data_IF_137387448620
#
_entry.id   IF_137387448620
#
_cell.length_a   1.000
_cell.length_b   1.000
_cell.length_c   1.000
_cell.angle_alpha   90.00
_cell.angle_beta   90.00
_cell.angle_gamma   90.00
#
_symmetry.space_group_name_H-M   'P 1'
#
loop_
_entity.id
_entity.type
_entity.pdbx_description
1 polymer ?
#
# COMPACT_ATOMS: atom_id res chain seq x y z
N UNK A 1 5.29 9.55 -10.85
CA UNK A 1 4.88 9.65 -9.15
C UNK A 1 4.26 10.19 -8.87
N UNK A 2 3.33 9.79 -7.77
CA UNK A 2 1.90 10.23 -6.89
C UNK A 2 2.65 11.90 -6.46
N UNK A 3 1.26 12.75 -6.32
CA UNK A 3 1.26 14.05 -5.55
C UNK A 3 1.55 14.15 -4.52
N UNK A 4 1.32 13.12 -3.72
CA UNK A 4 1.91 12.89 -2.30
C UNK A 4 2.17 11.33 -1.93
N UNK A 5 3.69 11.73 -0.92
CA UNK A 5 4.03 10.19 -0.82
C UNK A 5 4.27 10.47 0.74
N UNK A 6 4.68 9.32 1.15
CA UNK A 6 5.09 9.22 2.80
C UNK A 6 6.60 9.16 3.01
N UNK A 7 7.10 10.05 3.37
CA UNK A 7 8.76 9.83 3.68
C UNK A 7 8.89 8.91 4.99
N UNK A 8 9.10 7.39 4.84
CA UNK A 8 9.43 6.63 5.65
C UNK A 8 10.34 6.97 6.56
N UNK A 9 11.72 7.73 6.05
CA UNK A 9 12.63 7.69 6.72
C UNK A 9 13.72 6.40 6.77
N UNK A 10 14.12 6.40 7.86
CA UNK A 10 15.29 5.21 8.45
C UNK A 10 14.86 3.98 9.03
N UNK A 11 15.27 3.54 9.05
CA UNK A 11 14.25 2.31 10.10
C UNK A 11 14.24 2.22 11.32
N UNK A 12 15.24 3.19 12.46
CA UNK A 12 15.41 3.74 13.16
C UNK A 12 14.73 4.86 13.97
N UNK A 13 14.18 5.62 12.83
CA UNK A 13 12.85 6.48 13.73
C UNK A 13 11.43 5.97 13.59
N UNK A 14 11.07 6.44 14.79
CA UNK A 14 9.64 5.96 14.98
C UNK A 14 8.51 7.61 14.11
N UNK A 15 9.26 8.12 13.25
CA UNK A 15 8.42 9.18 12.78
C UNK A 15 8.41 9.09 11.35
N UNK A 16 7.19 9.50 10.81
CA UNK A 16 7.33 9.73 9.13
C UNK A 16 6.90 11.37 8.81
N UNK A 17 6.97 11.21 7.22
CA UNK A 17 6.48 13.02 7.47
C UNK A 17 5.57 12.86 5.44
N UNK A 18 4.47 13.36 5.28
CA UNK A 18 3.78 13.75 4.11
C UNK A 18 4.63 14.80 3.24
N UNK A 19 5.26 14.37 2.43
CA UNK A 19 5.59 15.29 1.21
C UNK A 19 5.18 15.36 0.11
N UNK A 20 4.97 16.40 -0.30
CA UNK A 20 4.83 16.70 -1.99
C UNK A 20 5.41 16.43 -2.91
N UNK A 21 4.88 16.13 -4.01
CA UNK A 21 6.18 15.59 -4.90
C UNK A 21 6.54 16.98 -5.94
N UNK A 22 5.79 18.19 -5.95
CA UNK A 22 6.50 19.03 -6.33
C UNK A 22 7.32 20.09 -5.63
N UNK A 23 7.92 19.91 -4.45
CA UNK A 23 8.10 20.19 -3.85
C UNK A 23 9.84 19.39 -3.81
N UNK A 24 9.91 18.06 -4.11
CA UNK A 24 11.06 17.62 -4.11
C UNK A 24 11.95 17.57 -5.37
N UNK A 25 13.12 17.42 -4.88
CA UNK A 25 14.26 17.99 -6.14
C UNK A 25 13.88 16.65 -6.81
N UNK A 26 14.97 16.90 -8.30
CA UNK A 26 14.78 16.36 -9.40
C UNK A 26 15.08 14.71 -9.09
N UNK A 27 16.52 14.76 -8.47
CA UNK A 27 16.36 13.25 -7.83
C UNK A 27 16.03 12.80 -6.85
N UNK A 28 15.70 13.09 -5.94
CA UNK A 28 14.46 12.78 -5.60
C UNK A 28 12.90 12.14 -5.83
N UNK A 29 12.96 12.99 -7.40
CA UNK A 29 11.67 12.86 -8.26
C UNK A 29 12.02 10.76 -9.03
N UNK A 30 13.08 10.65 -9.48
CA UNK A 30 13.74 9.49 -9.80
C UNK A 30 13.69 8.42 -8.92
N UNK A 31 13.44 8.57 -7.14
CA UNK A 31 13.37 7.64 -6.52
C UNK A 31 12.14 6.49 -6.48
N UNK A 32 12.35 5.31 -6.24
CA UNK A 32 11.29 4.51 -6.13
C UNK A 32 10.58 5.32 -5.08
N UNK A 33 8.86 4.25 -5.03
CA UNK A 33 7.82 4.35 -4.00
C UNK A 33 7.28 3.22 -4.36
N UNK A 34 6.73 2.47 -3.39
CA UNK A 34 6.26 1.31 -3.03
C UNK A 34 4.80 1.53 -2.83
N UNK A 35 3.66 1.19 -2.89
CA UNK A 35 2.76 1.21 -3.02
C UNK A 35 1.83 0.08 -1.51
N UNK A 36 1.52 0.78 -0.34
CA UNK A 36 0.39 0.00 -0.04
C UNK A 36 -0.97 -0.36 -0.12
N UNK A 37 -1.40 -1.74 -0.37
CA UNK A 37 -3.20 -1.61 -0.84
C UNK A 37 -3.57 -2.74 0.23
N UNK A 38 -4.63 -2.18 0.91
CA UNK A 38 -4.95 -2.84 2.08
C UNK A 38 -6.72 -2.52 2.51
N UNK A 39 -7.34 -3.41 3.27
CA UNK A 39 -8.33 -3.21 3.52
C UNK A 39 -8.54 -2.49 4.68
N UNK A 40 -9.42 -0.81 4.71
CA UNK A 40 -9.66 -0.11 5.26
C UNK A 40 -10.49 -0.48 6.59
N UNK A 41 -11.39 -0.87 6.68
CA UNK A 41 -12.61 -1.27 7.81
C UNK A 41 -12.47 -0.30 8.45
N UNK A 42 -13.09 -0.05 9.46
CA UNK A 42 -13.02 0.30 11.29
C UNK A 42 -11.84 1.28 11.27
N UNK A 43 -10.86 0.59 11.45
CA UNK A 43 -9.42 0.91 12.29
C UNK A 43 -8.72 2.17 11.02
N UNK A 44 -8.96 2.51 10.65
CA UNK A 44 -8.17 3.26 9.40
C UNK A 44 -8.26 4.64 9.80
N UNK A 45 -9.15 5.46 10.80
CA UNK A 45 -9.49 6.79 11.10
C UNK A 45 -8.52 7.67 11.08
N UNK A 46 -7.45 6.69 12.34
CA UNK A 46 -6.18 7.49 12.57
C UNK A 46 -5.56 7.37 10.99
N UNK A 47 -5.32 7.02 9.97
CA UNK A 47 -4.93 7.14 8.97
C UNK A 47 -5.06 8.04 8.22
N UNK A 48 -6.27 8.29 8.30
CA UNK A 48 -7.16 9.18 7.44
C UNK A 48 -6.41 10.74 7.20
N UNK A 49 -6.40 11.24 6.03
CA UNK A 49 -5.95 13.01 5.96
C UNK A 49 -7.42 13.58 5.59
N UNK A 50 -7.17 15.02 6.68
CA UNK A 50 -8.52 15.66 6.37
C UNK A 50 -7.72 17.07 6.84
N UNK A 51 -8.04 17.40 7.90
CA UNK A 51 -7.49 18.62 8.73
C UNK A 51 -5.99 18.54 8.98
N UNK A 52 -5.62 17.49 9.22
CA UNK A 52 -4.09 17.27 10.23
C UNK A 52 -3.33 17.08 8.64
N UNK A 53 -3.24 17.66 7.28
CA UNK A 53 -2.67 17.62 6.54
C UNK A 53 -1.46 18.33 6.55
N UNK A 54 -1.45 19.52 7.30
CA UNK A 54 -0.34 20.43 7.26
C UNK A 54 0.68 19.86 8.44
N UNK A 55 -0.24 19.12 9.93
CA UNK A 55 0.22 18.29 11.06
C UNK A 55 1.26 17.15 10.43
N UNK A 56 0.46 16.34 8.95
CA UNK A 56 1.26 15.24 8.86
C UNK A 56 2.42 15.34 7.78
N UNK A 57 2.42 16.90 7.44
CA UNK A 57 3.68 17.57 6.27
C UNK A 57 5.02 17.50 7.58
N UNK A 58 4.73 18.11 8.76
CA UNK A 58 5.82 18.06 9.65
C UNK A 58 6.40 16.60 10.41
N UNK A 59 5.21 16.11 10.87
CA UNK A 59 5.94 14.89 11.63
C UNK A 59 4.26 13.77 11.61
N UNK A 60 4.40 12.54 11.00
CA UNK A 60 3.60 11.40 11.66
C UNK A 60 3.89 10.37 12.40
N UNK A 61 3.55 10.39 13.46
CA UNK A 61 3.73 9.54 14.73
C UNK A 61 3.29 8.32 14.22
N UNK A 62 3.98 7.25 13.90
CA UNK A 62 3.58 6.26 13.22
C UNK A 62 2.75 5.48 13.95
N UNK A 63 3.40 4.85 15.09
CA UNK A 63 2.04 4.27 16.49
C UNK A 63 0.89 4.49 16.34
N UNK A 64 0.23 6.12 16.09
CA UNK A 64 -0.93 6.34 15.97
C UNK A 64 -1.79 5.86 14.52
N UNK A 65 -0.94 5.51 13.65
CA UNK A 65 -1.36 5.03 12.48
C UNK A 65 -2.18 3.17 13.15
N UNK A 66 -2.69 3.01 11.92
CA UNK A 66 -3.25 1.51 11.80
C UNK A 66 -2.35 0.86 11.87
N UNK A 67 -2.35 -0.66 12.60
CA UNK A 67 -1.36 -1.73 12.12
C UNK A 67 -0.86 -1.91 11.13
N UNK A 68 -1.84 -2.39 10.17
CA UNK A 68 -1.42 -2.33 8.73
C UNK A 68 -0.41 -1.39 7.83
N UNK A 69 -0.75 -0.07 8.34
CA UNK A 69 -0.24 1.03 7.90
C UNK A 69 1.44 0.94 8.70
N UNK A 70 1.64 0.85 10.05
CA UNK A 70 2.44 0.69 10.77
C UNK A 70 3.46 0.18 10.01
N UNK A 71 3.25 -1.30 9.38
CA UNK A 71 3.64 -2.62 9.29
C UNK A 71 4.29 -2.45 7.56
N UNK A 72 3.58 -1.65 6.84
CA UNK A 72 3.36 -1.38 5.58
C UNK A 72 5.05 0.19 5.35
N UNK A 73 5.22 0.90 6.68
CA UNK A 73 6.12 1.64 6.96
C UNK A 73 7.27 0.79 7.16
N UNK A 74 6.97 -0.04 8.06
CA UNK A 74 8.44 -1.18 8.45
C UNK A 74 8.34 -2.18 7.23
N UNK A 75 8.24 -2.16 6.56
CA UNK A 75 8.56 -3.48 5.01
C UNK A 75 9.18 -1.93 4.23
N UNK A 76 8.30 -1.14 3.95
CA UNK A 76 9.12 -0.39 3.20
C UNK A 76 10.88 0.12 3.79
N UNK A 77 10.72 0.50 4.67
CA UNK A 77 12.08 0.39 5.37
C UNK A 77 12.82 -0.36 5.04
N UNK A 78 12.77 -2.07 5.23
CA UNK A 78 13.58 -3.19 5.53
C UNK A 78 13.89 -3.26 4.15
N UNK A 79 13.13 -2.98 2.82
CA UNK A 79 13.31 -2.41 1.67
C UNK A 79 14.25 -1.65 0.83
N UNK A 80 14.54 -0.76 1.87
CA UNK A 80 15.36 0.43 1.76
C UNK A 80 15.11 1.08 0.43
N UNK A 81 13.65 1.23 0.69
CA UNK A 81 12.71 2.70 -0.18
C UNK A 81 12.61 3.41 0.51
N UNK A 82 12.44 4.92 0.45
CA UNK A 82 12.23 5.63 1.80
C UNK A 82 11.01 6.25 0.94
N UNK A 83 10.25 6.18 0.33
CA UNK A 83 8.59 6.65 0.07
C UNK A 83 7.84 5.23 0.01
N UNK A 84 6.40 5.68 0.56
CA UNK A 84 5.10 4.63 0.79
C UNK A 84 4.13 5.81 0.25
N UNK A 85 2.86 5.16 -0.80
CA UNK A 85 2.22 5.67 -1.16
C UNK A 85 1.12 4.93 -0.22
N UNK A 86 0.02 5.53 0.43
CA UNK A 86 -0.96 4.54 1.01
C UNK A 86 -2.11 6.02 1.07
N UNK A 87 -3.08 5.47 0.46
CA UNK A 87 -4.32 6.16 -0.33
C UNK A 87 -5.35 7.00 1.26
N UNK A 88 -5.27 6.45 2.53
CA UNK A 88 -5.97 7.19 2.96
C UNK A 88 -5.06 8.09 3.75
N UNK A 89 -4.03 7.97 3.63
CA UNK A 89 -3.14 9.23 3.85
C UNK A 89 -3.02 10.35 3.00
N UNK A 90 -2.73 10.11 1.63
CA UNK A 90 -2.61 10.38 0.55
C UNK A 90 -3.13 11.04 -0.31
N UNK A 91 -4.61 10.55 -0.19
CA UNK A 91 -5.82 11.63 -0.62
C UNK A 91 -5.99 12.29 0.65
N UNK A 92 -6.81 13.39 0.48
CA UNK A 92 -7.64 14.25 1.09
C UNK A 92 -9.11 13.59 0.98
N UNK A 93 -8.97 12.92 2.88
CA UNK A 93 -10.81 12.59 2.53
C UNK A 93 -12.21 13.27 3.02
N UNK A 94 -12.97 13.20 2.92
CA UNK A 94 -13.82 14.28 3.94
C UNK A 94 -14.11 14.11 5.42
N UNK A 95 -14.43 14.71 6.01
CA UNK A 95 -14.89 14.70 7.20
C UNK A 95 -15.93 14.69 7.83
N UNK A 96 -16.99 13.73 7.43
CA UNK A 96 -18.32 13.00 7.85
C UNK A 96 -18.90 13.82 9.05
N UNK A 97 -17.98 13.81 10.02
CA UNK A 97 -18.26 14.32 11.82
C UNK A 97 -18.74 15.68 11.64
N UNK A 98 -18.35 16.79 10.59
CA UNK A 98 -18.43 17.98 10.62
C UNK A 98 -19.57 18.72 9.35
N UNK A 99 -20.34 19.22 9.93
CA UNK A 99 -21.22 19.87 8.81
C UNK A 99 -20.85 21.23 7.97
N UNK A 100 -19.72 21.19 7.28
CA UNK A 100 -18.97 21.82 6.52
C UNK A 100 -18.88 21.55 5.13
N UNK A 101 -19.72 21.89 4.52
CA UNK A 101 -19.87 21.86 2.98
C UNK A 101 -18.33 22.21 2.43
N UNK A 102 -17.74 23.17 2.90
CA UNK A 102 -16.45 23.66 1.91
C UNK A 102 -15.58 22.43 1.75
N UNK A 103 -15.43 22.01 3.09
CA UNK A 103 -14.75 20.88 3.65
C UNK A 103 -14.43 19.11 2.41
N UNK A 104 -15.91 19.10 2.21
CA UNK A 104 -16.31 18.01 1.57
C UNK A 104 -16.35 18.42 0.06
N UNK A 105 -16.08 19.53 -0.73
CA UNK A 105 -15.38 20.47 -1.58
C UNK A 105 -14.24 19.97 -2.13
N UNK A 106 -13.50 20.22 -1.05
CA UNK A 106 -11.73 20.13 -1.25
C UNK A 106 -11.58 18.54 -1.47
N UNK A 107 -12.15 17.91 -0.80
CA UNK A 107 -11.70 16.24 -0.28
C UNK A 107 -12.33 15.49 -1.62
N UNK A 108 -13.26 16.51 -2.19
CA UNK A 108 -13.89 15.69 -3.65
C UNK A 108 -12.99 16.42 -5.00
N UNK A 109 -12.82 17.79 -4.85
CA UNK A 109 -11.92 18.35 -5.95
C UNK A 109 -10.26 17.23 -5.82
N UNK A 110 -9.98 16.81 -4.69
CA UNK A 110 -8.88 16.33 -3.93
C UNK A 110 -8.76 14.75 -4.97
N UNK A 111 -10.14 13.95 -4.77
CA UNK A 111 -10.40 12.87 -4.69
C UNK A 111 -10.17 12.43 -6.31
N UNK A 112 -11.35 13.46 -7.03
CA UNK A 112 -11.29 13.71 -8.81
C UNK A 112 -9.65 13.78 -9.17
N UNK A 113 -9.01 14.60 -8.99
CA UNK A 113 -7.35 14.73 -9.26
C UNK A 113 -6.97 13.47 -9.21
N UNK A 114 -6.90 12.94 -8.08
CA UNK A 114 -6.51 11.99 -7.56
C UNK A 114 -6.69 10.47 -8.46
N UNK A 115 -7.55 10.39 -8.48
CA UNK A 115 -8.34 9.17 -8.94
C UNK A 115 -7.98 8.65 -10.39
N UNK A 116 -8.18 9.77 -11.38
CA UNK A 116 -7.63 9.98 -12.26
C UNK A 116 -5.70 9.73 -12.75
N UNK A 117 -5.20 9.57 -11.73
CA UNK A 117 -3.79 9.39 -11.77
C UNK A 117 -3.41 8.05 -11.50
N UNK A 118 -4.39 7.42 -10.10
CA UNK A 118 -4.35 5.64 -9.73
C UNK A 118 -3.47 5.03 -10.41
N UNK A 119 -3.79 4.95 -11.81
CA UNK A 119 -3.35 4.06 -12.67
C UNK A 119 -1.92 4.28 -12.93
N UNK A 120 -1.62 5.36 -13.47
CA UNK A 120 -0.09 6.01 -13.46
C UNK A 120 0.81 5.48 -12.06
N UNK A 121 0.18 5.78 -10.90
CA UNK A 121 0.45 5.90 -9.69
C UNK A 121 0.48 4.13 -9.62
N UNK A 122 0.25 2.96 -9.71
CA UNK A 122 0.71 1.97 -9.78
C UNK A 122 0.96 1.07 -10.58
N UNK A 123 1.21 1.99 -12.22
CA UNK A 123 2.20 1.39 -13.10
C UNK A 123 3.72 1.97 -13.00
N UNK A 124 3.99 2.95 -12.28
CA UNK A 124 5.13 3.57 -11.88
C UNK A 124 5.36 3.01 -10.58
N UNK A 125 5.02 2.24 -9.97
CA UNK A 125 5.46 2.06 -8.11
C UNK A 125 6.92 0.61 -8.28
N UNK A 126 7.56 0.75 -7.67
CA UNK A 126 8.61 -0.34 -7.81
C UNK A 126 7.83 -1.49 -7.45
N UNK A 127 6.93 -1.53 -6.39
CA UNK A 127 5.94 -2.34 -6.09
C UNK A 127 5.01 -2.41 -5.32
N UNK A 128 4.08 -3.41 -5.53
CA UNK A 128 2.58 -2.82 -4.56
C UNK A 128 2.86 -3.52 -3.03
N UNK A 129 2.56 -3.58 -2.37
CA UNK A 129 2.68 -4.84 -1.00
C UNK A 129 0.81 -4.87 -0.71
N UNK A 130 0.61 -6.05 -0.90
CA UNK A 130 -0.59 -6.22 -0.83
C UNK A 130 -1.22 -6.89 0.65
N UNK A 131 -1.95 -6.44 1.76
CA UNK A 131 -2.31 -5.95 2.53
C UNK A 131 -3.21 -7.50 2.63
N UNK A 132 -3.59 -9.15 2.39
CA UNK A 132 -4.35 -10.17 1.98
C UNK A 132 -4.70 -10.55 2.93
N UNK A 133 -4.04 -10.50 3.81
CA UNK A 133 -4.19 -11.48 4.91
C UNK A 133 -5.23 -10.58 6.22
N UNK A 134 -5.70 -8.64 6.26
CA UNK A 134 -6.00 -8.40 6.90
C UNK A 134 -7.21 -7.51 6.26
N UNK A 135 -8.71 -7.78 6.83
CA UNK A 135 -9.96 -8.07 6.50
C UNK A 135 -10.25 -6.36 7.58
N UNK A 136 -9.10 -5.70 8.18
CA UNK A 136 -9.16 -4.73 9.01
C UNK A 136 -7.30 -3.86 8.97
N UNK A 137 -7.65 -2.57 9.10
CA UNK A 137 -6.41 -1.74 8.88
C UNK A 137 -5.97 -1.82 10.48
N UNK A 138 -6.92 -2.01 11.50
CA UNK A 138 -6.02 -2.82 12.64
C UNK A 138 -5.22 -3.92 13.26
N UNK A 139 -5.69 -5.04 11.67
CA UNK A 139 -5.43 -6.34 12.15
C UNK A 139 -3.47 -6.51 11.81
N UNK A 140 -2.87 -5.41 11.13
CA UNK A 140 -1.54 -5.72 10.92
C UNK A 140 -1.25 -7.02 9.35
N UNK A 141 -0.40 -6.58 8.62
CA UNK A 141 0.57 -7.31 8.00
C UNK A 141 1.38 -8.38 8.64
N UNK A 142 2.27 -8.10 9.56
CA UNK A 142 3.42 -9.05 10.10
C UNK A 142 3.07 -9.67 11.47
N UNK A 143 1.90 -10.67 10.93
CA UNK A 143 1.70 -11.83 11.66
C UNK A 143 2.20 -13.02 12.12
N UNK A 144 2.20 -13.34 13.03
CA UNK A 144 3.46 -14.60 13.52
C UNK A 144 2.72 -15.76 12.85
N UNK A 145 3.31 -16.65 11.87
CA UNK A 145 2.89 -17.46 10.97
C UNK A 145 4.34 -19.11 11.39
N UNK A 146 2.94 -19.63 11.43
CA UNK A 146 3.99 -21.13 11.41
C UNK A 146 5.23 -21.10 10.40
N UNK A 147 6.45 -20.76 10.73
CA UNK A 147 7.05 -21.10 9.41
C UNK A 147 6.93 -22.43 9.07
N UNK A 148 6.37 -23.05 8.25
CA UNK A 148 6.28 -23.72 7.45
C UNK A 148 7.82 -23.92 6.82
N UNK A 149 8.72 -25.13 7.10
CA UNK A 149 10.21 -24.69 6.82
C UNK A 149 9.97 -25.72 5.49
N UNK A 150 9.38 -24.99 4.31
CA UNK A 150 9.87 -25.59 2.97
C UNK A 150 11.25 -25.00 2.60
N UNK A 151 12.03 -25.97 2.21
CA UNK A 151 13.11 -25.39 2.05
C UNK A 151 13.23 -24.42 0.70
N UNK A 152 13.62 -22.87 1.51
CA UNK A 152 13.61 -22.18 -0.32
C UNK A 152 14.16 -22.36 -1.07
N UNK A 153 14.80 -23.87 -1.24
CA UNK A 153 15.65 -24.22 -2.40
C UNK A 153 14.55 -24.92 -3.66
N UNK A 154 13.15 -25.21 -3.10
CA UNK A 154 12.26 -25.06 -4.59
C UNK A 154 12.00 -23.94 -4.80
N UNK A 155 13.11 -23.39 -5.79
CA UNK A 155 12.68 -22.68 -7.55
C UNK A 155 11.65 -23.34 -7.96
N UNK A 156 10.00 -23.65 -7.81
CA UNK A 156 9.33 -24.13 -9.04
C UNK A 156 9.59 -22.71 -9.73
N UNK A 157 10.28 -22.59 -10.99
CA UNK A 157 9.49 -21.97 -12.29
C UNK A 157 8.56 -23.35 -12.73
N UNK A 158 7.29 -23.30 -12.81
CA UNK A 158 6.39 -24.38 -13.49
C UNK A 158 6.55 -23.34 -14.90
N UNK A 159 7.70 -23.84 -15.75
CA UNK A 159 8.11 -23.70 -16.98
C UNK A 159 6.43 -24.10 -17.18
N UNK A 160 5.59 -23.66 -17.97
CA UNK A 160 4.26 -23.60 -18.63
C UNK A 160 2.72 -23.29 -17.26
N UNK A 161 3.12 -22.51 -16.37
CA UNK A 161 1.93 -22.40 -15.75
C UNK A 161 1.81 -20.77 -16.06
N UNK A 162 0.91 -20.71 -16.80
CA UNK A 162 0.64 -18.70 -17.35
C UNK A 162 0.19 -18.20 -15.80
N UNK A 163 0.54 -16.93 -15.38
CA UNK A 163 0.34 -16.10 -14.50
C UNK A 163 -1.45 -16.63 -13.94
N UNK A 164 -1.74 -17.02 -13.02
CA UNK A 164 -2.80 -17.43 -12.95
C UNK A 164 -3.69 -16.12 -12.89
N UNK A 165 -4.78 -16.10 -13.95
CA UNK A 165 -5.68 -15.18 -14.05
C UNK A 165 -5.79 -14.27 -12.85
N UNK A 166 -6.34 -13.16 -12.65
CA UNK A 166 -6.72 -12.20 -11.61
C UNK A 166 -8.12 -13.17 -10.56
N UNK A 167 -8.87 -13.70 -11.80
CA UNK A 167 -9.65 -14.57 -11.40
C UNK A 167 -9.53 -15.90 -10.47
N UNK A 168 -8.36 -16.61 -11.39
CA UNK A 168 -8.19 -17.39 -10.95
C UNK A 168 -6.83 -17.73 -9.26
N UNK A 169 -6.24 -16.37 -9.31
CA UNK A 169 -5.90 -16.58 -8.27
C UNK A 169 -6.64 -16.45 -6.94
N UNK A 170 -7.32 -15.27 -7.13
CA UNK A 170 -8.76 -14.58 -5.87
C UNK A 170 -9.24 -15.93 -5.53
N UNK A 171 -9.67 -17.01 -6.66
CA UNK A 171 -10.45 -18.58 -5.94
C UNK A 171 -9.38 -18.93 -5.23
N UNK A 172 -7.84 -19.07 -5.57
CA UNK A 172 -6.41 -19.88 -5.27
C UNK A 172 -6.38 -19.53 -3.46
N UNK A 173 -6.18 -18.22 -3.56
CA UNK A 173 -5.72 -17.71 -2.69
C UNK A 173 -6.87 -16.50 -2.21
N UNK A 174 -8.33 -16.70 -0.95
CA UNK A 174 -9.17 -16.26 -0.88
C UNK A 174 -9.12 -14.87 0.22
N UNK A 175 -9.15 -13.65 -0.36
CA UNK A 175 -8.76 -12.31 0.76
C UNK A 175 -10.35 -11.22 -0.07
N UNK A 176 -10.61 -10.62 1.48
CA UNK A 176 -11.16 -9.44 1.53
C UNK A 176 -10.81 -8.51 0.80
N UNK A 177 -8.94 -8.17 0.73
CA UNK A 177 -8.67 -7.41 -0.23
C UNK A 177 -9.42 -7.95 -1.66
N UNK A 178 -9.68 -8.54 -2.32
CA UNK A 178 -9.54 -8.91 -3.52
C UNK A 178 -11.31 -8.61 -3.77
N UNK A 179 -12.32 -8.39 -2.70
CA UNK A 179 -13.61 -8.19 -3.13
C UNK A 179 -13.90 -6.26 -3.41
N UNK A 180 -12.67 -6.02 -3.26
CA UNK A 180 -12.30 -4.07 -3.75
C UNK A 180 -12.82 -4.05 -5.02
N UNK A 181 -14.14 -3.02 -5.43
CA UNK A 181 -14.01 -2.47 -6.86
C UNK A 181 -13.07 -1.89 -7.79
N UNK A 182 -11.90 -1.65 -6.94
CA UNK A 182 -10.57 -1.50 -7.71
C UNK A 182 -9.53 -1.88 -7.49
N UNK A 183 -9.83 -3.64 -6.87
CA UNK A 183 -8.49 -4.37 -6.66
C UNK A 183 -7.81 -4.67 -7.92
N UNK A 184 -8.90 -5.23 -9.09
CA UNK A 184 -8.25 -5.47 -10.48
C UNK A 184 -7.52 -4.55 -11.20
N UNK A 185 -7.69 -3.25 -11.10
CA UNK A 185 -7.04 -2.23 -11.64
C UNK A 185 -5.59 -1.74 -10.97
N UNK A 186 -5.63 -1.95 -9.60
CA UNK A 186 -4.29 -2.19 -8.84
C UNK A 186 -3.72 -3.82 -8.76
N UNK A 187 -4.13 -4.48 -9.27
CA UNK A 187 -3.57 -5.79 -10.07
C UNK A 187 -2.72 -5.61 -10.89
N UNK A 188 -3.42 -5.57 -12.14
CA UNK A 188 -3.42 -5.32 -13.70
C UNK A 188 -2.01 -4.22 -13.82
N UNK A 189 -1.51 -3.17 -13.17
CA UNK A 189 -1.19 -2.44 -13.10
C UNK A 189 0.11 -2.28 -12.71
N UNK A 190 0.28 -2.85 -11.41
CA UNK A 190 1.37 -2.90 -10.85
C UNK A 190 2.74 -3.79 -11.63
N UNK A 191 3.59 -3.87 -11.68
CA UNK A 191 4.60 -4.51 -12.44
C UNK A 191 5.32 -5.43 -11.47
N UNK A 192 5.09 -5.07 -10.20
CA UNK A 192 5.08 -6.40 -8.84
C UNK A 192 4.61 -6.62 -8.00
N UNK A 193 4.01 -7.44 -7.59
CA UNK A 193 2.58 -7.13 -6.04
C UNK A 193 3.72 -8.60 -5.14
N UNK A 194 3.49 -7.96 -4.05
CA UNK A 194 4.20 -8.87 -3.27
C UNK A 194 2.85 -9.17 -2.03
N UNK A 195 2.15 -10.10 -2.18
CA UNK A 195 0.98 -10.21 -1.59
C UNK A 195 1.46 -11.02 0.02
N UNK A 196 0.85 -10.38 0.90
CA UNK A 196 1.23 -10.68 2.08
C UNK A 196 0.00 -11.47 2.64
N UNK A 197 -0.09 -13.03 2.61
CA UNK A 197 -1.18 -14.17 3.19
C UNK A 197 -1.13 -14.68 4.20
N UNK A 198 -2.20 -15.10 4.66
CA UNK A 198 -2.23 -15.92 5.54
C UNK A 198 -1.46 -17.47 5.64
N UNK A 199 -1.13 -17.88 4.70
CA UNK A 199 -0.15 -18.98 4.65
C UNK A 199 1.46 -18.60 3.73
N UNK A 200 1.90 -17.27 3.65
CA UNK A 200 2.88 -17.40 2.94
C UNK A 200 3.08 -16.07 2.62
N UNK A 201 3.92 -15.62 1.73
CA UNK A 201 4.63 -13.95 1.05
C UNK A 201 4.36 -14.98 -0.27
N UNK A 202 3.47 -14.29 -1.30
CA UNK A 202 3.68 -14.51 -2.56
C UNK A 202 4.38 -13.01 -3.44
N UNK A 203 5.02 -13.09 -4.09
CA UNK A 203 5.85 -12.07 -4.68
C UNK A 203 5.61 -12.28 -6.21
N UNK A 204 4.89 -11.66 -6.79
CA UNK A 204 4.24 -11.57 -8.29
C UNK A 204 5.10 -10.51 -9.29
N UNK A 205 5.20 -10.87 -10.51
CA UNK A 205 6.08 -10.31 -11.53
C UNK A 205 5.35 -10.13 -13.12
N UNK A 206 5.42 -9.76 -13.76
CA UNK A 206 4.88 -9.83 -14.81
C UNK A 206 5.07 -10.93 -15.53
N UNK A 207 6.31 -11.58 -15.49
CA UNK A 207 6.80 -13.03 -15.77
C UNK A 207 6.43 -14.17 -15.49
N UNK A 208 6.09 -14.27 -13.62
CA UNK A 208 6.29 -15.27 -12.89
C UNK A 208 5.57 -14.60 -11.51
N UNK A 209 5.63 -15.79 -10.95
CA UNK A 209 5.15 -15.46 -9.28
C UNK A 209 6.40 -16.57 -8.69
N UNK A 210 6.46 -16.15 -7.24
CA UNK A 210 7.38 -17.20 -6.44
C UNK A 210 6.80 -16.80 -5.13
N UNK A 211 5.83 -18.48 -4.45
CA UNK A 211 5.40 -18.78 -3.37
C UNK A 211 5.92 -19.19 -2.02
N UNK A 212 6.35 -18.67 -0.98
CA UNK A 212 6.87 -18.89 0.34
C UNK A 212 5.57 -20.02 0.73
N UNK A 213 5.61 -21.19 0.26
CA UNK A 213 4.81 -22.31 0.92
C UNK A 213 4.69 -23.55 -0.61
#
# INVERSE_FOLDING_TARGET
MPTRLIDVGSVAQSTARLVETKDLSEEKKKRPYVILSYCWGSGNDPARTSRNLRERHNKIECDTLSKTIQDGIRITRLMKIQYLWVDAVCIIQSDKTLNAQQEDDVAMADWERESMRMASYYSNSLCRIAASNAKDSSEGILIERRAARYDFKKWYNPANKFLPSPFAFRQRFPSSLFERGWWLQEWILSPRILHWTANGLIWEWSNGFFWEG
#
